data_IF_633265247968
#
_entry.id   IF_633265247968
#
_cell.length_a   1.000
_cell.length_b   1.000
_cell.length_c   1.000
_cell.angle_alpha   90.00
_cell.angle_beta   90.00
_cell.angle_gamma   90.00
#
_symmetry.space_group_name_H-M   'P 1'
#
loop_
_entity.id
_entity.type
_entity.pdbx_description
1 polymer ?
#
# COMPACT_ATOMS: atom_id res chain seq x y z
N UNK A 1 -23.54 -8.86 25.95
CA UNK A 1 -22.41 -7.59 25.12
C UNK A 1 -21.88 -7.63 24.05
N UNK A 2 -22.73 -7.32 23.11
CA UNK A 2 -22.00 -7.39 21.93
C UNK A 2 -20.96 -6.99 21.42
N UNK A 3 -19.60 -7.83 20.85
CA UNK A 3 -18.97 -6.61 20.41
C UNK A 3 -19.46 -6.05 19.05
N UNK A 4 -19.44 -5.11 18.96
CA UNK A 4 -20.09 -3.50 17.80
C UNK A 4 -19.15 -3.67 16.58
N UNK A 5 -17.76 -4.33 16.78
CA UNK A 5 -16.48 -4.76 15.86
C UNK A 5 -16.46 -5.92 15.86
N UNK A 6 -16.15 -6.43 14.69
CA UNK A 6 -15.49 -7.66 14.72
C UNK A 6 -14.74 -7.77 13.71
N UNK A 7 -12.98 -7.73 14.25
CA UNK A 7 -11.60 -8.71 13.26
C UNK A 7 -11.84 -9.61 12.53
N UNK A 8 -12.16 -9.74 11.08
CA UNK A 8 -11.82 -10.69 9.67
C UNK A 8 -11.16 -10.30 8.75
N UNK A 9 -10.76 -11.17 8.43
CA UNK A 9 -9.42 -11.04 7.52
C UNK A 9 -8.79 -9.41 6.94
N UNK A 10 -8.01 -9.14 8.53
CA UNK A 10 -7.27 -7.60 8.30
C UNK A 10 -8.12 -6.46 8.35
N UNK A 11 -9.51 -6.83 8.77
CA UNK A 11 -10.25 -5.86 8.26
C UNK A 11 -11.09 -5.56 9.64
N UNK A 12 -11.62 -4.46 10.34
CA UNK A 12 -12.46 -4.43 11.36
C UNK A 12 -13.77 -4.21 10.80
N UNK A 13 -14.98 -4.99 10.93
CA UNK A 13 -16.23 -5.54 10.44
C UNK A 13 -17.48 -4.70 11.56
N UNK A 14 -17.76 -3.22 11.25
CA UNK A 14 -18.51 -2.65 12.22
C UNK A 14 -19.96 -2.14 11.60
N UNK A 15 -20.82 -2.01 11.98
CA UNK A 15 -22.82 -1.92 11.48
C UNK A 15 -22.42 -0.98 10.65
N UNK A 16 -21.48 -0.07 10.71
CA UNK A 16 -21.28 1.17 9.66
C UNK A 16 -20.49 1.14 8.64
N UNK A 17 -19.84 -0.19 8.76
CA UNK A 17 -18.93 -0.74 7.53
C UNK A 17 -17.59 -1.31 7.79
N UNK A 18 -17.09 -1.89 7.13
CA UNK A 18 -15.57 -2.29 7.26
C UNK A 18 -14.65 -1.05 7.28
N UNK A 19 -13.58 -1.22 7.99
CA UNK A 19 -12.25 -0.57 8.33
C UNK A 19 -11.12 -1.10 7.93
N UNK A 20 -9.83 -0.79 7.27
CA UNK A 20 -8.40 -1.20 7.62
C UNK A 20 -8.21 -1.37 9.05
N UNK A 21 -7.87 -2.71 9.44
CA UNK A 21 -7.17 -2.35 11.27
C UNK A 21 -5.66 -1.08 10.72
N UNK A 22 -6.13 -0.33 12.06
CA UNK A 22 -4.90 0.40 12.33
C UNK A 22 -3.09 -0.38 12.29
N UNK A 23 -3.31 -1.46 13.43
CA UNK A 23 -2.24 -2.29 12.42
C UNK A 23 -1.41 -2.28 11.17
N UNK A 24 -2.67 -2.75 10.32
CA UNK A 24 -2.27 -3.19 9.21
C UNK A 24 -2.19 -1.64 8.18
N UNK A 25 -2.53 -1.00 8.48
CA UNK A 25 -2.07 1.09 7.90
C UNK A 25 -0.92 1.14 8.02
N UNK A 26 -0.37 0.95 9.69
CA UNK A 26 0.79 1.52 10.42
C UNK A 26 1.93 0.66 9.86
N UNK A 27 1.70 -0.48 9.40
CA UNK A 27 2.65 -1.24 8.93
C UNK A 27 2.89 -0.50 7.14
N UNK A 28 2.12 -0.65 6.68
CA UNK A 28 1.90 0.14 5.30
C UNK A 28 2.48 1.53 5.42
N UNK A 29 2.40 2.65 6.50
CA UNK A 29 3.02 3.75 6.82
C UNK A 29 4.35 3.98 6.92
N UNK A 30 4.56 2.99 7.47
CA UNK A 30 6.04 2.76 8.37
C UNK A 30 6.60 1.75 7.92
N UNK A 31 6.16 1.39 6.48
CA UNK A 31 6.66 0.57 5.49
C UNK A 31 8.27 1.35 4.52
N UNK A 32 8.82 0.49 4.76
CA UNK A 32 10.71 1.01 4.21
C UNK A 32 10.50 1.11 2.77
N UNK A 33 11.33 2.18 2.43
CA UNK A 33 11.39 3.02 0.73
C UNK A 33 11.71 1.39 -0.23
N UNK A 34 11.05 0.89 -0.94
CA UNK A 34 11.41 -0.26 -1.28
C UNK A 34 12.92 -0.02 -2.07
N UNK A 35 13.94 -0.46 -1.79
CA UNK A 35 14.92 -0.62 -2.67
C UNK A 35 15.37 -1.27 -4.04
N UNK A 36 14.10 -2.55 -4.33
CA UNK A 36 14.16 -2.92 -5.24
C UNK A 36 12.62 -3.23 -6.04
N UNK A 37 12.93 -3.02 -7.23
CA UNK A 37 11.30 -3.13 -8.42
C UNK A 37 10.55 -4.13 -7.66
N UNK A 38 10.70 -5.63 -7.09
CA UNK A 38 10.20 -6.64 -6.25
C UNK A 38 9.54 -5.92 -5.70
N UNK A 39 10.34 -5.58 -4.47
CA UNK A 39 9.63 -4.68 -3.26
C UNK A 39 8.50 -3.43 -3.40
N UNK A 40 8.72 -2.72 -4.26
CA UNK A 40 7.90 -1.69 -4.76
C UNK A 40 6.88 -2.26 -5.51
N UNK A 41 7.02 -3.80 -6.26
CA UNK A 41 5.41 -4.16 -6.56
C UNK A 41 4.70 -4.94 -5.67
N UNK A 42 5.21 -5.73 -4.60
CA UNK A 42 4.73 -5.85 -3.22
C UNK A 42 4.11 -4.96 -2.39
N UNK A 43 4.64 -3.45 -2.37
CA UNK A 43 3.97 -2.13 -1.40
C UNK A 43 2.94 -2.04 -2.36
N UNK A 44 2.90 -2.16 -3.66
CA UNK A 44 1.68 -1.42 -4.54
C UNK A 44 0.78 -2.48 -4.73
N UNK A 45 0.98 -3.74 -4.14
CA UNK A 45 0.17 -4.92 -4.51
C UNK A 45 -0.62 -4.75 -2.57
N UNK A 46 -0.17 -4.36 -2.02
CA UNK A 46 -0.32 -3.89 -0.24
C UNK A 46 -1.55 -2.74 -0.41
N UNK A 47 -0.80 -1.45 -1.17
CA UNK A 47 -1.54 -0.41 -1.54
C UNK A 47 -2.68 -0.67 -2.13
N UNK A 48 -3.12 -1.49 -3.37
CA UNK A 48 -4.17 -1.95 -3.92
C UNK A 48 -4.94 -2.61 -3.14
N UNK A 49 -4.70 -3.54 -2.31
CA UNK A 49 -5.41 -3.99 -1.22
C UNK A 49 -6.65 -2.61 -0.33
N UNK A 50 -5.91 -1.84 -0.14
CA UNK A 50 -6.86 -1.12 0.62
C UNK A 50 -6.80 -0.12 -0.43
N UNK A 51 -7.04 0.35 -1.45
CA UNK A 51 -7.58 1.45 -2.58
C UNK A 51 -8.70 2.06 -2.15
N UNK A 52 -9.80 0.42 -1.57
CA UNK A 52 -11.39 1.31 -1.56
C UNK A 52 -11.60 2.34 -0.23
N UNK A 53 -10.00 2.65 0.82
CA UNK A 53 -10.25 3.50 1.60
C UNK A 53 -9.21 4.82 1.28
N UNK A 54 -8.50 4.62 0.50
CA UNK A 54 -7.59 5.81 -0.04
C UNK A 54 -8.30 6.74 -1.30
N UNK A 55 -8.60 7.73 -1.25
CA UNK A 55 -9.09 9.07 -2.02
C UNK A 55 -8.19 8.93 -2.83
N UNK A 56 -8.43 8.90 -4.26
CA UNK A 56 -7.38 8.81 -5.52
C UNK A 56 -6.12 8.04 -5.47
N UNK A 57 -6.23 6.90 -5.06
CA UNK A 57 -5.07 5.82 -5.07
C UNK A 57 -4.37 5.80 -6.06
N UNK A 58 -5.21 5.45 -7.52
CA UNK A 58 -4.98 5.47 -8.62
C UNK A 58 -3.87 6.60 -9.02
N UNK A 59 -4.39 7.90 -8.59
CA UNK A 59 -3.52 8.78 -8.91
C UNK A 59 -2.18 9.19 -8.35
N UNK A 60 -1.87 8.72 -6.71
CA UNK A 60 -0.78 8.42 -5.91
C UNK A 60 -0.21 7.18 -6.71
N UNK A 61 -0.81 6.17 -7.34
CA UNK A 61 -0.32 4.88 -7.40
C UNK A 61 0.65 5.01 -8.87
N UNK A 62 -0.12 6.10 -9.84
CA UNK A 62 0.16 6.48 -11.39
C UNK A 62 1.96 6.39 -11.52
N UNK A 63 2.49 7.60 -11.03
CA UNK A 63 3.81 7.71 -10.68
C UNK A 63 4.71 6.16 -10.49
N UNK A 64 4.20 5.59 -9.55
CA UNK A 64 4.85 4.44 -8.65
C UNK A 64 4.68 2.97 -9.79
N UNK A 65 3.46 3.10 -10.18
CA UNK A 65 3.22 1.72 -11.76
C UNK A 65 4.52 2.41 -12.82
N UNK A 66 4.27 3.72 -13.23
CA UNK A 66 5.38 4.41 -14.17
C UNK A 66 6.72 3.38 -14.45
N UNK A 67 7.63 4.21 -12.73
CA UNK A 67 8.33 2.93 -12.25
C UNK A 67 8.51 1.53 -12.73
N UNK A 68 7.57 1.27 -12.81
CA UNK A 68 7.49 -0.63 -13.26
C UNK A 68 7.33 -0.66 -14.38
N UNK A 69 6.85 0.12 -15.33
CA UNK A 69 6.63 -0.17 -16.99
C UNK A 69 8.27 -0.21 -17.46
N UNK A 70 8.92 0.41 -17.23
CA UNK A 70 10.67 0.64 -17.14
C UNK A 70 11.69 -0.68 -17.47
N UNK A 71 10.95 -1.15 -15.97
CA UNK A 71 12.01 -2.35 -15.19
C UNK A 71 11.74 -3.45 -15.92
N UNK A 72 12.79 -3.96 -17.12
CA UNK A 72 12.87 -5.16 -17.55
C UNK A 72 13.82 -6.29 -16.60
N UNK A 73 13.40 -7.62 -15.65
CA UNK A 73 14.40 -8.54 -15.12
C UNK A 73 14.59 -7.80 -13.81
N UNK A 74 14.43 -9.20 -13.16
CA UNK A 74 14.60 -9.22 -11.56
C UNK A 74 16.33 -8.43 -11.16
N UNK A 75 15.96 -7.60 -10.29
CA UNK A 75 17.13 -6.70 -9.41
C UNK A 75 17.19 -5.34 -9.44
N UNK A 76 16.71 -4.87 -10.81
CA UNK A 76 16.89 -2.91 -11.11
C UNK A 76 16.69 -2.19 -9.76
N UNK A 77 17.23 -1.90 -9.18
CA UNK A 77 17.22 -0.66 -7.66
C UNK A 77 16.11 0.14 -8.56
N UNK A 78 15.38 0.56 -7.75
CA UNK A 78 14.50 1.61 -8.35
C UNK A 78 15.18 2.68 -8.01
N UNK A 79 15.24 4.23 -8.98
CA UNK A 79 15.66 5.37 -8.74
C UNK A 79 14.77 5.99 -8.00
N UNK A 80 14.92 6.03 -6.46
CA UNK A 80 14.11 7.11 -5.90
C UNK A 80 14.84 8.38 -6.29
N UNK A 81 14.47 9.13 -6.96
CA UNK A 81 15.34 10.46 -7.17
C UNK A 81 14.43 11.19 -6.01
N UNK A 82 14.69 10.78 -4.82
CA UNK A 82 14.76 12.02 -3.74
C UNK A 82 14.76 13.31 -4.33
N UNK A 83 13.91 14.09 -4.52
CA UNK A 83 14.29 15.85 -4.52
C UNK A 83 15.17 15.72 -3.20
N UNK A 84 16.38 16.40 -4.22
CA UNK A 84 17.22 16.78 -3.64
C UNK A 84 16.78 18.11 -3.02
N UNK A 85 16.94 18.63 -1.71
CA UNK A 85 16.24 20.04 -1.51
C UNK A 85 17.43 21.24 -2.25
#
# INVERSE_FOLDING_TARGET
MGADQVEYLGYLITSEGSRPLPKKVEVITNYKLPDTINELRTFLGIVNFYRRYLKDAAKTQAPLHNLLKGAKKKEKKVPWKVPHC
#
